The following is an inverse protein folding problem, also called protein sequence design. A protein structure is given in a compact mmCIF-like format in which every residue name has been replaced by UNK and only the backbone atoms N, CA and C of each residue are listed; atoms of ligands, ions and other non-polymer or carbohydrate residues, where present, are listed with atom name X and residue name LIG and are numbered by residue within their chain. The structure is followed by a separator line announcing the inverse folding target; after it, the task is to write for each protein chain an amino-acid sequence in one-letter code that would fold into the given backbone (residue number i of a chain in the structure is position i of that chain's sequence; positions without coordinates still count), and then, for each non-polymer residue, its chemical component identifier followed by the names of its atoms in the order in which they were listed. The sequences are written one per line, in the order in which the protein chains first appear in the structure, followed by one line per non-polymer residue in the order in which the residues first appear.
data_IF_984763532319
#
_entry.id   IF_984763532319
#
_cell.length_a   1.000
_cell.length_b   1.000
_cell.length_c   1.000
_cell.angle_alpha   90.00
_cell.angle_beta   90.00
_cell.angle_gamma   90.00
#
_symmetry.space_group_name_H-M   'P 1'
#
loop_
_entity.id
_entity.type
_entity.pdbx_description
1 polymer ?
#
# COMPACT_ATOMS: atom_id res chain seq x y z
N UNK A 1 13.85 -19.72 -2.98
CA UNK A 1 12.65 -19.22 -2.10
C UNK A 1 12.16 -18.06 -2.22
N UNK A 2 12.42 -17.09 -2.66
CA UNK A 2 11.83 -15.70 -2.56
C UNK A 2 10.86 -15.34 -3.86
N UNK A 3 10.47 -16.66 -4.75
CA UNK A 3 9.36 -15.89 -5.22
C UNK A 3 8.14 -16.71 -5.15
N UNK A 4 8.49 -17.79 -3.67
CA UNK A 4 7.14 -18.39 -3.37
C UNK A 4 6.07 -17.35 -2.11
N UNK A 5 6.96 -16.45 -1.46
CA UNK A 5 6.69 -15.45 -0.80
C UNK A 5 5.68 -14.20 -1.92
N UNK A 6 6.24 -14.10 -2.65
CA UNK A 6 5.95 -13.14 -3.71
C UNK A 6 4.23 -13.33 -4.37
N UNK A 7 4.27 -14.49 -4.58
CA UNK A 7 3.13 -14.95 -4.85
C UNK A 7 1.94 -15.30 -3.69
N UNK A 8 2.31 -15.51 -2.86
CA UNK A 8 1.56 -15.51 -1.41
C UNK A 8 0.51 -14.12 -0.81
N UNK A 9 1.66 -13.18 -1.11
CA UNK A 9 1.14 -11.68 -1.17
C UNK A 9 0.02 -11.23 -2.04
N UNK A 10 0.68 -11.99 -3.47
CA UNK A 10 -0.59 -11.32 -4.41
C UNK A 10 -1.62 -11.87 -4.39
N UNK A 11 -1.29 -13.39 -4.20
CA UNK A 11 -2.91 -14.27 -4.08
C UNK A 11 -3.65 -13.92 -2.94
N UNK A 12 -3.12 -13.63 -1.79
CA UNK A 12 -3.87 -13.00 -0.68
C UNK A 12 -4.95 -11.90 -1.14
N UNK A 13 -5.35 -11.55 -2.35
CA UNK A 13 -6.96 -10.81 -3.12
C UNK A 13 -6.64 -9.70 -2.73
N UNK A 14 -5.40 -9.45 -1.68
CA UNK A 14 -5.82 -7.54 -1.85
C UNK A 14 -4.79 -6.95 -2.58
N UNK A 15 -4.21 -7.22 -3.52
CA UNK A 15 -3.43 -6.23 -4.53
C UNK A 15 -4.62 -6.31 -6.38
N UNK A 16 -4.73 -4.94 -6.84
CA UNK A 16 -5.50 -4.75 -7.71
C UNK A 16 -4.69 -4.16 -8.76
N UNK A 17 -4.88 -4.91 -10.51
CA UNK A 17 -4.27 -4.27 -11.16
C UNK A 17 -5.19 -3.11 -11.66
N UNK A 18 -4.39 -2.31 -12.59
CA UNK A 18 -4.92 -1.30 -12.96
C UNK A 18 -6.68 -1.25 -13.41
N UNK A 19 -6.78 -2.26 -14.30
CA UNK A 19 -7.69 -2.68 -15.04
C UNK A 19 -8.96 -2.75 -13.78
N UNK A 20 -8.71 -3.57 -13.19
CA UNK A 20 -9.26 -4.01 -11.61
C UNK A 20 -9.93 -2.43 -11.13
N UNK A 21 -8.82 -1.84 -10.76
CA UNK A 21 -9.21 -0.70 -10.35
C UNK A 21 -10.25 0.75 -10.85
N UNK A 22 -9.87 0.42 -12.58
CA UNK A 22 -11.13 1.29 -13.49
C UNK A 22 -12.27 0.52 -13.29
N UNK A 23 -12.25 -0.62 -13.48
CA UNK A 23 -13.50 -1.15 -13.41
C UNK A 23 -14.17 -1.45 -12.21
N UNK A 24 -13.60 -0.68 -11.17
CA UNK A 24 -14.22 -1.04 -9.57
C UNK A 24 -14.67 0.46 -9.42
N UNK A 25 -14.32 1.23 -9.78
CA UNK A 25 -14.74 2.99 -10.05
C UNK A 25 -15.79 2.92 -10.76
N UNK A 26 -16.24 1.84 -11.45
CA UNK A 26 -17.52 1.71 -12.80
C UNK A 26 -16.66 2.75 -13.92
N UNK A 27 -17.18 2.10 -15.00
CA UNK A 27 -17.06 2.19 -16.44
C UNK A 27 -17.05 4.18 -16.70
N UNK A 28 -17.08 5.08 -15.54
CA UNK A 28 -17.42 6.39 -15.87
C UNK A 28 -16.25 7.48 -16.01
N UNK A 29 -14.97 7.27 -15.06
CA UNK A 29 -14.04 7.81 -15.04
C UNK A 29 -12.92 7.73 -16.07
N UNK A 30 -13.30 7.69 -17.42
CA UNK A 30 -12.37 7.70 -18.53
C UNK A 30 -11.01 8.21 -18.08
N UNK A 31 -10.76 9.12 -17.00
CA UNK A 31 -9.64 9.84 -16.69
C UNK A 31 -8.65 9.05 -15.51
N UNK A 32 -9.37 7.71 -14.68
CA UNK A 32 -8.72 6.80 -14.37
C UNK A 32 -7.74 6.09 -14.72
N UNK A 33 -7.27 6.43 -16.01
CA UNK A 33 -5.97 5.32 -17.01
C UNK A 33 -5.09 6.27 -16.13
N UNK A 34 -4.87 7.78 -16.22
CA UNK A 34 -3.98 8.54 -15.99
C UNK A 34 -4.15 8.55 -14.37
N UNK A 35 -4.97 8.27 -13.57
CA UNK A 35 -4.76 8.74 -11.95
C UNK A 35 -3.50 7.43 -11.48
N UNK A 36 -3.70 6.49 -11.64
CA UNK A 36 -2.64 5.46 -11.05
C UNK A 36 -1.28 6.15 -11.13
N UNK A 37 -0.50 6.65 -12.36
CA UNK A 37 0.00 6.93 -12.57
C UNK A 37 0.59 8.40 -11.81
N UNK A 38 -0.38 9.07 -12.01
CA UNK A 38 -0.19 9.94 -11.52
C UNK A 38 -0.02 10.08 -9.15
N UNK A 39 -0.85 9.38 -9.01
CA UNK A 39 -0.80 9.10 -7.63
C UNK A 39 0.64 8.59 -6.96
N UNK A 40 1.32 7.54 -8.08
CA UNK A 40 2.69 7.23 -7.81
C UNK A 40 3.26 8.10 -7.75
N UNK A 41 3.65 9.04 -8.89
CA UNK A 41 4.23 10.29 -9.01
C UNK A 41 4.15 11.12 -7.80
N UNK A 42 2.76 11.50 -6.89
CA UNK A 42 2.90 12.19 -6.04
C UNK A 42 2.96 11.34 -4.50
N UNK A 43 3.68 9.97 -4.63
CA UNK A 43 4.15 9.39 -3.50
C UNK A 43 2.77 8.62 -2.32
N UNK A 44 1.22 9.43 -3.51
CA UNK A 44 0.32 8.76 -2.79
C UNK A 44 -0.20 7.69 -2.51
N UNK A 45 0.56 6.52 -3.59
CA UNK A 45 -0.07 5.26 -3.53
C UNK A 45 1.38 4.21 -4.25
N UNK A 46 2.16 2.87 -3.82
CA UNK A 46 2.50 2.25 -3.85
C UNK A 46 2.52 1.16 -4.80
N UNK A 47 3.23 0.67 -5.62
CA UNK A 47 3.24 -0.42 -6.17
C UNK A 47 4.10 -1.62 -6.50
N UNK A 48 3.52 -3.11 -6.53
CA UNK A 48 4.32 -3.98 -6.42
C UNK A 48 4.34 -4.58 -7.81
N UNK A 49 6.01 -4.24 -8.89
CA UNK A 49 5.74 -4.98 -9.68
C UNK A 49 5.83 -6.42 -9.90
N UNK A 50 5.09 -7.05 -10.51
CA UNK A 50 5.33 -8.46 -10.31
C UNK A 50 5.19 -9.14 -11.86
N UNK A 51 5.96 -9.75 -12.66
CA UNK A 51 5.59 -10.40 -14.12
C UNK A 51 5.24 -9.55 -15.40
N UNK A 52 5.99 -8.09 -14.99
CA UNK A 52 5.88 -7.12 -15.67
C UNK A 52 4.32 -6.25 -15.66
N UNK A 53 3.49 -6.86 -14.74
CA UNK A 53 2.39 -6.07 -14.48
C UNK A 53 2.27 -5.45 -12.66
N UNK A 54 2.12 -4.15 -12.97
CA UNK A 54 1.81 -3.30 -11.74
C UNK A 54 0.86 -3.63 -11.12
N UNK A 55 0.86 -3.90 -9.67
CA UNK A 55 -0.13 -3.97 -8.64
C UNK A 55 -0.47 -2.80 -7.41
N UNK A 56 -1.49 -2.59 -7.40
CA UNK A 56 -1.94 -1.68 -6.37
C UNK A 56 -2.41 -1.90 -4.88
N UNK A 57 -1.82 -1.70 -3.92
CA UNK A 57 -2.63 -2.17 -2.64
C UNK A 57 -4.13 -1.76 -3.18
N UNK A 58 -4.87 -3.00 -2.64
CA UNK A 58 -6.57 -2.51 -2.79
C UNK A 58 -6.91 -2.35 -0.81
N UNK A 59 -6.59 -2.24 -0.15
CA UNK A 59 -6.40 -2.02 1.14
C UNK A 59 -6.45 -0.10 1.54
N UNK A 60 -5.55 0.64 0.21
CA UNK A 60 -5.17 1.45 0.10
C UNK A 60 -5.69 2.67 -0.55
N UNK A 61 -6.85 2.06 -1.06
CA UNK A 61 -7.63 2.55 -1.76
C UNK A 61 -9.23 2.59 -1.07
N UNK A 62 -9.70 3.65 -0.87
CA UNK A 62 -11.22 3.99 -0.47
C UNK A 62 -12.04 3.74 -1.52
N UNK A 63 -12.50 2.81 -1.46
CA UNK A 63 -13.83 2.33 -2.59
C UNK A 63 -14.94 2.82 -2.44
N UNK A 64 -15.13 3.77 -1.45
CA UNK A 64 -16.36 4.44 -0.66
C UNK A 64 -16.44 6.06 -1.31
N UNK A 65 -14.80 6.43 -1.53
CA UNK A 65 -14.92 8.25 -1.88
C UNK A 65 -14.34 7.90 -3.37
N UNK A 66 -14.46 6.66 -4.14
CA UNK A 66 -14.16 7.00 -5.54
C UNK A 66 -12.78 5.92 -6.00
N UNK A 67 -12.47 5.31 -5.25
CA UNK A 67 -11.25 4.88 -5.11
C UNK A 67 -9.85 5.33 -4.92
N UNK A 68 -10.11 6.49 -3.91
CA UNK A 68 -8.94 7.24 -3.67
C UNK A 68 -7.94 7.13 -2.83
N UNK A 69 -6.31 7.02 -3.09
CA UNK A 69 -5.58 7.10 -1.75
C UNK A 69 -5.76 7.04 -0.19
N UNK A 70 -5.35 6.35 0.51
CA UNK A 70 -5.59 6.45 1.53
C UNK A 70 -4.78 7.82 2.02
N UNK A 71 -5.14 9.04 2.90
CA UNK A 71 -4.77 9.94 3.53
C UNK A 71 -3.00 9.61 3.70
N UNK A 72 -3.26 8.65 4.92
CA UNK A 72 -2.17 8.16 5.54
C UNK A 72 -1.29 7.58 5.24
N UNK A 73 -1.08 7.02 3.96
CA UNK A 73 -0.55 6.09 3.08
C UNK A 73 0.78 7.18 2.44
N UNK A 74 0.27 8.33 2.22
CA UNK A 74 1.25 9.10 1.82
C UNK A 74 2.71 9.46 2.61
N UNK A 75 1.74 9.71 4.25
CA UNK A 75 2.76 9.92 5.12
C UNK A 75 3.16 8.60 5.23
N UNK A 76 2.78 7.51 5.34
CA UNK A 76 3.70 6.18 5.72
C UNK A 76 4.93 5.83 4.65
N UNK A 77 4.51 5.90 3.28
CA UNK A 77 5.92 5.86 2.03
C UNK A 77 6.81 7.25 2.40
N UNK A 78 6.75 8.13 2.55
CA UNK A 78 7.39 9.43 3.15
C UNK A 78 8.52 8.52 4.55
N UNK A 79 8.17 8.17 5.33
CA UNK A 79 8.73 7.46 6.47
C UNK A 79 9.95 6.61 5.79
N UNK A 80 8.81 5.72 4.75
CA UNK A 80 9.83 4.95 4.60
C UNK A 80 10.72 5.03 3.29
N UNK A 81 10.44 6.46 3.07
CA UNK A 81 11.41 6.33 1.38
C UNK A 81 13.10 6.98 1.32
N UNK A 82 13.64 5.91 1.04
CA UNK A 82 15.22 5.82 1.01
C UNK A 82 14.92 4.89 1.54
N UNK A 83 14.15 4.17 2.93
CA UNK A 83 14.79 3.16 3.68
C UNK A 83 14.12 1.50 3.56
N UNK A 84 13.35 1.56 2.81
CA UNK A 84 12.53 0.38 2.20
C UNK A 84 12.10 0.67 0.74
N UNK A 85 12.06 -0.41 -0.43
CA UNK A 85 11.62 -0.64 -1.48
C UNK A 85 10.39 -1.08 -1.61
N UNK A 86 9.25 -1.19 -2.56
CA UNK A 86 8.10 -1.03 -2.99
C UNK A 86 7.35 -2.27 -2.30
N UNK A 87 8.22 -3.76 -2.05
CA UNK A 87 7.98 -5.45 -1.77
C UNK A 87 8.08 -5.25 -0.13
N UNK A 88 8.90 -4.53 0.35
CA UNK A 88 9.57 -4.31 1.86
C UNK A 88 8.51 -3.71 2.36
N UNK A 89 7.81 -2.62 1.87
CA UNK A 89 6.35 -2.04 2.14
C UNK A 89 5.44 -2.54 2.32
N UNK A 90 5.43 -3.59 0.92
CA UNK A 90 3.96 -4.66 1.03
C UNK A 90 4.32 -5.50 2.27
N UNK A 91 5.49 -5.88 2.41
CA UNK A 91 5.56 -7.15 3.62
C UNK A 91 5.27 -6.70 4.84
N UNK A 92 5.76 -5.08 5.41
CA UNK A 92 5.59 -4.41 6.38
C UNK A 92 3.97 -4.44 6.91
N UNK A 93 3.18 -3.77 5.51
CA UNK A 93 1.61 -3.59 5.91
C UNK A 93 1.16 -5.12 5.62
N UNK A 94 1.27 -5.81 5.23
CA UNK A 94 1.19 -7.35 5.34
C UNK A 94 1.17 -8.31 7.03
N UNK A 95 2.45 -7.66 7.18
CA UNK A 95 2.46 -8.25 8.43
C UNK A 95 1.78 -7.35 9.90
N UNK A 96 1.47 -8.32 11.11
CA UNK A 96 1.21 -8.24 12.11
C UNK A 96 2.20 -7.07 12.73
N UNK A 97 1.61 -5.99 13.27
CA UNK A 97 2.95 -4.91 13.49
C UNK A 97 2.62 -4.78 15.29
N UNK A 98 3.65 -5.30 16.34
CA UNK A 98 3.60 -5.30 17.63
C UNK A 98 3.06 -3.79 17.92
N UNK A 99 3.15 -2.34 17.33
CA UNK A 99 3.20 -1.13 17.94
C UNK A 99 1.26 -0.97 17.72
N UNK A 100 1.07 -1.27 16.66
CA UNK A 100 -0.61 -1.82 16.23
C UNK A 100 -1.53 -2.67 17.59
N UNK A 101 -0.99 -3.23 18.46
CA UNK A 101 -1.21 -3.71 19.46
C UNK A 101 -1.98 -5.26 18.32
N UNK A 102 -0.59 -6.02 17.34
CA UNK A 102 -0.71 -6.96 17.11
C UNK A 102 -1.51 -6.90 16.32
N UNK A 103 -2.10 -5.90 15.40
CA UNK A 103 -3.05 -5.87 14.05
C UNK A 103 -1.85 -5.58 13.06
N UNK A 104 -2.58 -5.40 11.52
CA UNK A 104 -1.72 -5.49 10.41
C UNK A 104 -1.93 -3.54 10.31
N UNK A 105 -1.63 -3.32 9.70
CA UNK A 105 -1.15 -1.99 8.83
C UNK A 105 -2.15 -2.17 7.71
N UNK A 106 -1.68 -2.60 7.12
CA UNK A 106 -2.93 -2.44 6.63
C UNK A 106 -4.69 -2.71 6.45
N UNK A 107 -5.01 -2.83 8.09
CA UNK A 107 -6.38 -3.34 8.36
C UNK A 107 -6.66 -2.13 9.10
N UNK A 108 -5.52 -1.02 9.35
CA UNK A 108 -6.20 0.19 10.12
C UNK A 108 -5.87 1.29 9.38
N UNK A 109 -4.89 1.38 8.01
CA UNK A 109 -4.73 2.40 7.67
C UNK A 109 -6.07 3.34 6.49
N UNK A 110 -7.41 2.84 6.72
CA UNK A 110 -8.66 3.57 6.44
C UNK A 110 -8.88 3.94 7.72
N UNK A 111 -9.40 3.32 8.46
CA UNK A 111 -9.21 3.26 10.03
C UNK A 111 -8.92 4.68 10.93
N UNK A 112 -7.75 4.30 11.06
CA UNK A 112 -6.52 4.82 11.85
C UNK A 112 -5.26 5.10 11.28
N UNK A 113 -5.28 5.98 9.99
CA UNK A 113 -3.89 6.18 9.62
C UNK A 113 -3.38 6.56 10.49
N UNK A 114 -3.33 7.94 11.57
CA UNK A 114 -2.28 8.42 12.53
C UNK A 114 -1.78 7.26 13.22
N UNK A 115 -1.92 6.16 13.45
CA UNK A 115 -1.46 4.85 14.13
C UNK A 115 -0.49 4.37 13.09
N UNK A 116 -0.87 4.20 11.57
CA UNK A 116 -0.34 3.49 11.17
C UNK A 116 1.49 4.56 10.47
N UNK A 117 0.77 5.38 10.72
CA UNK A 117 2.05 6.69 10.57
C UNK A 117 2.95 6.64 11.34
N UNK A 118 2.41 6.34 13.08
CA UNK A 118 3.40 6.08 14.05
C UNK A 118 4.13 4.89 14.22
N UNK A 119 3.66 3.62 14.08
CA UNK A 119 3.82 2.48 14.06
C UNK A 119 5.20 2.46 12.80
N UNK A 120 4.65 3.08 11.16
CA UNK A 120 6.03 3.48 10.37
C UNK A 120 7.38 3.98 10.98
N UNK A 121 6.89 5.18 11.70
CA UNK A 121 8.06 5.98 12.47
C UNK A 121 9.30 5.03 13.44
N UNK A 122 8.25 4.40 14.01
CA UNK A 122 8.83 3.51 15.62
C UNK A 122 9.13 2.49 14.35
N UNK A 123 9.30 1.91 13.79
CA UNK A 123 9.62 0.40 12.57
C UNK A 123 11.31 1.46 11.76
N UNK A 124 11.17 2.50 11.60
CA UNK A 124 12.19 3.11 11.03
C UNK A 124 13.55 3.66 11.74
N UNK A 125 12.85 4.08 13.44
CA UNK A 125 13.83 4.54 14.53
C UNK A 125 14.60 3.19 14.94
N UNK A 126 13.82 1.99 15.05
CA UNK A 126 13.89 0.84 15.58
C UNK A 126 14.70 -0.04 14.70
N UNK A 127 15.13 -0.05 13.37
CA UNK A 127 15.67 -0.33 12.42
C UNK A 127 17.30 0.46 12.54
N UNK A 128 17.35 1.77 13.22
CA UNK A 128 18.50 2.05 13.42
C UNK A 128 19.03 2.23 14.37
N UNK A 129 18.86 1.40 15.56
CA UNK A 129 19.51 1.13 16.71
C UNK A 129 19.51 -0.41 17.11
N UNK A 130 20.20 -1.85 15.85
CA UNK A 130 20.10 -2.80 15.30
C UNK A 130 21.46 -2.83 15.26
#
# INVERSE_FOLDING_TARGET
MVAKARKTVLESGDWLTTAQIARMAGFGDSNLRSHPNKWKNDEQIFTVRHRGVDYFPRYALDGSIGCRPAKGLASVLSVFHGRKDDWGIAYWFASVNSFLGGKRPQDLLLDQPDRVIAAAEDEVTGVVHG
#
